data_IF_922334003922
#
_entry.id   IF_922334003922
#
_cell.length_a   1.000
_cell.length_b   1.000
_cell.length_c   1.000
_cell.angle_alpha   90.00
_cell.angle_beta   90.00
_cell.angle_gamma   90.00
#
_symmetry.space_group_name_H-M   'P 1'
#
loop_
_entity.id
_entity.type
_entity.pdbx_description
1 polymer ?
#
# COMPACT_ATOMS: atom_id res chain seq x y z
N UNK A 1 -4.54 5.85 11.92
CA UNK A 1 -3.61 5.82 11.18
C UNK A 1 -3.34 6.09 9.78
N UNK A 2 -2.50 6.31 9.08
CA UNK A 2 -2.47 6.75 8.04
C UNK A 2 -1.27 5.29 6.95
N UNK A 3 -1.79 5.02 6.25
CA UNK A 3 -1.15 3.77 5.32
C UNK A 3 -1.13 4.14 4.06
N UNK A 4 0.18 3.11 3.10
CA UNK A 4 0.53 4.19 1.73
C UNK A 4 0.48 2.80 0.86
N UNK A 5 -0.12 3.35 -0.16
CA UNK A 5 -0.21 2.17 -1.26
C UNK A 5 1.11 1.62 -2.09
N UNK A 6 1.46 0.63 -2.77
CA UNK A 6 2.61 0.32 -3.57
C UNK A 6 2.71 0.82 -4.49
N UNK A 7 1.61 1.98 -5.54
CA UNK A 7 1.95 3.08 -6.74
C UNK A 7 2.46 4.19 -6.00
N UNK A 8 2.79 4.18 -4.65
CA UNK A 8 3.56 5.32 -4.75
C UNK A 8 4.84 4.79 -3.88
N UNK A 9 4.97 3.98 -3.10
CA UNK A 9 6.03 3.37 -2.69
C UNK A 9 7.50 3.26 -3.84
N UNK A 10 6.87 2.90 -4.80
CA UNK A 10 7.62 2.24 -6.32
C UNK A 10 8.37 3.79 -6.83
N UNK A 11 7.54 4.47 -7.10
CA UNK A 11 8.09 6.17 -7.49
C UNK A 11 9.52 6.58 -6.64
N UNK A 12 8.75 6.39 -5.40
CA UNK A 12 9.61 7.49 -3.71
C UNK A 12 11.11 6.66 -4.13
N UNK A 13 11.03 5.14 -4.37
CA UNK A 13 12.13 4.67 -4.54
C UNK A 13 13.16 4.98 -5.75
N UNK A 14 12.20 4.58 -6.89
CA UNK A 14 12.87 5.02 -8.41
C UNK A 14 13.23 5.86 -8.77
N UNK A 15 14.78 6.51 -9.38
CA UNK A 15 15.06 7.63 -9.40
C UNK A 15 14.60 8.42 -10.74
N UNK A 16 14.56 7.13 -11.51
CA UNK A 16 13.76 7.75 -12.75
C UNK A 16 12.98 7.61 -12.77
N UNK A 17 11.89 7.40 -12.13
CA UNK A 17 10.26 7.48 -11.94
C UNK A 17 10.07 9.27 -12.19
N UNK A 18 9.05 9.21 -13.26
CA UNK A 18 8.37 10.81 -13.70
C UNK A 18 7.89 11.25 -11.84
N UNK A 19 7.45 10.89 -11.30
CA UNK A 19 6.99 11.10 -10.29
C UNK A 19 7.82 10.76 -9.25
N UNK A 20 9.12 10.43 -9.34
CA UNK A 20 9.82 10.00 -7.98
C UNK A 20 10.45 11.59 -6.98
N UNK A 21 9.80 12.78 -7.46
CA UNK A 21 10.67 13.66 -6.21
C UNK A 21 9.19 14.22 -5.56
N UNK A 22 8.02 14.09 -6.25
CA UNK A 22 6.82 14.47 -5.64
C UNK A 22 6.54 12.84 -4.51
N UNK A 23 6.84 11.54 -5.15
CA UNK A 23 6.37 10.59 -4.33
C UNK A 23 7.68 10.79 -3.36
N UNK A 24 8.94 10.69 -3.20
CA UNK A 24 9.63 11.15 -1.92
C UNK A 24 9.50 11.99 -0.93
N UNK A 25 9.05 13.20 -1.80
CA UNK A 25 9.05 14.39 -0.68
C UNK A 25 7.33 14.00 0.09
N UNK A 26 6.72 13.10 -0.76
CA UNK A 26 5.74 12.73 0.53
C UNK A 26 5.96 11.79 1.75
N UNK A 27 6.58 10.45 1.19
CA UNK A 27 7.30 10.02 1.93
C UNK A 27 7.97 10.34 3.40
N UNK A 28 8.67 11.47 2.62
CA UNK A 28 9.44 12.56 3.77
C UNK A 28 8.75 13.42 4.33
N UNK A 29 7.68 13.68 4.20
CA UNK A 29 6.89 14.16 4.92
C UNK A 29 6.19 13.47 6.16
N UNK A 30 6.30 12.19 6.09
CA UNK A 30 5.94 10.99 6.96
C UNK A 30 6.89 10.99 8.40
N UNK A 31 8.02 11.01 7.82
CA UNK A 31 9.23 10.40 8.43
C UNK A 31 9.25 10.37 9.43
N UNK A 32 8.81 11.48 10.62
CA UNK A 32 8.75 11.91 11.75
C UNK A 32 7.56 11.29 12.46
N UNK A 33 6.18 10.73 11.63
CA UNK A 33 5.08 10.41 12.26
C UNK A 33 4.95 9.01 12.38
N UNK A 34 4.61 8.89 13.76
CA UNK A 34 4.22 7.54 14.73
C UNK A 34 3.06 6.68 13.81
N UNK A 35 2.18 7.58 13.32
CA UNK A 35 0.77 7.09 12.90
C UNK A 35 0.58 6.61 11.59
N UNK A 36 2.00 5.77 10.97
CA UNK A 36 2.08 5.31 10.00
C UNK A 36 2.09 3.76 9.73
N UNK A 37 1.53 3.25 8.80
CA UNK A 37 1.81 1.98 9.02
C UNK A 37 2.02 1.48 7.20
N UNK A 38 2.77 0.60 6.89
CA UNK A 38 3.44 0.01 6.38
C UNK A 38 2.97 -1.48 6.06
N UNK A 39 2.58 -1.97 5.09
CA UNK A 39 1.72 -3.25 4.97
C UNK A 39 2.89 -3.91 4.37
N UNK A 40 2.89 -5.80 5.18
CA UNK A 40 3.88 -6.49 4.41
C UNK A 40 3.10 -6.38 3.08
N UNK A 41 1.59 -6.65 2.61
CA UNK A 41 1.41 -7.13 1.72
C UNK A 41 1.67 -6.05 0.41
N UNK A 42 1.90 -4.46 1.09
CA UNK A 42 2.66 -3.94 -0.29
C UNK A 42 3.75 -3.69 -0.34
N UNK A 43 4.74 -4.54 0.19
CA UNK A 43 6.15 -4.47 0.42
C UNK A 43 6.27 -6.04 -0.49
N UNK A 44 5.21 -7.28 -0.26
CA UNK A 44 5.32 -8.10 -1.15
C UNK A 44 5.15 -7.35 -3.04
N UNK A 45 4.42 -7.10 -3.24
CA UNK A 45 3.89 -5.92 -4.10
C UNK A 45 5.12 -5.21 -5.29
N UNK A 46 5.67 -4.55 -3.88
CA UNK A 46 6.49 -3.98 -4.33
C UNK A 46 7.95 -4.73 -4.74
N UNK A 47 8.40 -5.46 -4.10
CA UNK A 47 9.27 -6.77 -4.27
C UNK A 47 9.33 -7.19 -5.52
N UNK A 48 8.02 -7.40 -6.63
CA UNK A 48 7.47 -8.16 -7.66
C UNK A 48 7.65 -7.18 -8.54
N UNK A 49 7.02 -5.86 -8.12
CA UNK A 49 7.98 -4.14 -9.04
C UNK A 49 9.31 -4.15 -9.45
N UNK A 50 9.63 -4.17 -8.31
CA UNK A 50 11.21 -4.02 -8.24
C UNK A 50 11.98 -5.10 -9.58
N UNK A 51 11.47 -5.93 -9.54
CA UNK A 51 12.01 -7.73 -10.43
C UNK A 51 11.67 -7.23 -11.58
N UNK A 52 10.14 -6.29 -11.73
CA UNK A 52 10.09 -6.67 -13.17
C UNK A 52 10.14 -5.99 -14.21
N UNK A 53 10.86 -6.44 -15.37
CA UNK A 53 11.54 -5.65 -16.09
C UNK A 53 10.23 -5.54 -17.44
N UNK A 54 9.01 -5.44 -17.30
CA UNK A 54 8.00 -4.91 -17.94
C UNK A 54 7.31 -3.71 -17.15
N UNK A 55 8.01 -3.54 -15.65
CA UNK A 55 8.14 -2.59 -14.96
C UNK A 55 9.21 -1.25 -15.50
N UNK A 56 10.16 -1.59 -15.12
CA UNK A 56 11.32 -0.70 -14.68
C UNK A 56 12.40 -1.33 -15.87
N UNK A 57 12.76 -0.25 -16.43
CA UNK A 57 13.94 -0.65 -17.74
C UNK A 57 15.21 -1.49 -16.93
N UNK A 58 15.86 -1.04 -15.97
CA UNK A 58 16.71 -1.91 -14.99
C UNK A 58 15.89 -2.20 -13.93
N UNK A 59 15.35 -3.76 -13.94
CA UNK A 59 14.94 -4.29 -12.61
C UNK A 59 16.29 -4.61 -11.73
N UNK A 60 15.48 -4.47 -10.87
CA UNK A 60 16.65 -4.95 -9.54
C UNK A 60 16.62 -6.43 -9.31
N UNK A 61 17.76 -7.01 -8.97
CA UNK A 61 17.74 -8.69 -8.62
C UNK A 61 17.77 -8.90 -6.95
N UNK A 62 17.19 -10.13 -6.99
CA UNK A 62 16.77 -10.56 -5.81
C UNK A 62 17.36 -10.03 -4.21
N UNK A 63 18.66 -9.62 -4.21
CA UNK A 63 18.79 -9.69 -2.77
C UNK A 63 18.80 -7.74 -2.69
N UNK A 64 18.75 -6.94 -3.77
CA UNK A 64 18.23 -5.42 -3.67
C UNK A 64 16.81 -5.37 -3.54
N UNK A 65 16.38 -5.80 -4.29
CA UNK A 65 14.97 -5.75 -4.22
C UNK A 65 14.65 -5.89 -2.53
N UNK A 66 14.84 -7.00 -1.85
CA UNK A 66 15.03 -7.40 -0.51
C UNK A 66 15.09 -6.09 0.44
N UNK A 67 16.34 -5.79 0.03
CA UNK A 67 17.41 -4.26 1.00
C UNK A 67 16.39 -3.28 0.69
N UNK A 68 15.42 -3.37 0.01
CA UNK A 68 14.92 -1.97 -0.17
C UNK A 68 13.70 -2.19 0.79
N UNK A 69 12.93 -3.17 0.26
CA UNK A 69 11.80 -3.51 1.16
C UNK A 69 12.45 -3.56 2.65
N UNK A 70 13.01 -4.40 3.20
CA UNK A 70 13.86 -4.30 4.26
C UNK A 70 13.98 -2.92 5.41
N UNK A 71 14.15 -1.81 4.39
CA UNK A 71 14.87 -0.41 5.00
C UNK A 71 12.69 -0.07 5.18
N UNK A 72 12.04 -0.40 4.83
CA UNK A 72 10.74 0.28 5.19
C UNK A 72 10.17 -0.66 6.17
N UNK A 73 10.37 -1.88 6.55
CA UNK A 73 10.15 -2.74 7.22
C UNK A 73 11.30 -2.59 9.02
N UNK A 74 12.07 -1.76 8.57
CA UNK A 74 13.25 -1.06 9.74
C UNK A 74 12.73 -0.12 9.95
N UNK A 75 12.16 0.80 9.02
CA UNK A 75 11.52 2.28 9.67
C UNK A 75 11.28 2.37 11.27
N UNK A 76 11.92 3.01 11.49
CA UNK A 76 12.17 3.69 13.03
C UNK A 76 10.77 4.05 13.77
N UNK A 77 9.76 4.53 13.05
CA UNK A 77 9.24 5.43 13.12
C UNK A 77 7.57 4.70 13.20
N UNK A 78 7.72 4.21 11.86
CA UNK A 78 6.28 3.51 11.50
C UNK A 78 5.83 1.91 11.65
N UNK A 79 4.70 1.84 11.53
CA UNK A 79 4.62 0.69 12.38
C UNK A 79 4.47 -0.36 11.22
N UNK A 80 4.70 -1.44 10.91
CA UNK A 80 4.68 -2.25 9.89
C UNK A 80 3.50 -3.82 10.64
N UNK A 81 2.24 -3.45 9.54
CA UNK A 81 1.13 -4.17 9.70
C UNK A 81 1.07 -5.68 8.56
N UNK A 82 0.84 -6.66 9.08
CA UNK A 82 0.55 -7.67 8.62
C UNK A 82 -1.00 -8.03 8.13
N UNK A 83 -1.35 -9.30 8.54
CA UNK A 83 -2.74 -10.14 8.55
C UNK A 83 -3.23 -9.81 9.64
N UNK A 84 -4.65 -9.61 10.09
CA UNK A 84 -5.16 -9.73 11.72
C UNK A 84 -5.08 -11.18 11.97
N UNK A 85 -4.61 -11.74 12.75
CA UNK A 85 -4.54 -13.08 13.72
C UNK A 85 -5.68 -14.04 13.25
N UNK A 86 -6.92 -13.42 13.24
CA UNK A 86 -7.98 -14.03 13.41
C UNK A 86 -8.84 -14.02 11.70
N UNK A 87 -8.83 -15.51 11.22
CA UNK A 87 -8.76 -15.62 8.98
C UNK A 87 -10.45 -15.74 9.65
N UNK A 88 -10.93 -16.52 10.11
CA UNK A 88 -12.49 -16.51 10.42
C UNK A 88 -13.62 -14.93 10.92
N UNK A 89 -13.47 -14.63 11.25
CA UNK A 89 -13.77 -12.90 11.68
C UNK A 89 -13.62 -12.35 10.62
N UNK A 90 -12.91 -12.31 9.94
CA UNK A 90 -11.81 -11.02 8.69
C UNK A 90 -12.91 -11.32 7.88
N UNK A 91 -13.16 -13.13 7.56
CA UNK A 91 -13.31 -13.80 6.15
C UNK A 91 -15.48 -13.48 6.40
N UNK A 92 -15.55 -13.57 7.25
CA UNK A 92 -17.08 -13.35 7.80
C UNK A 92 -17.28 -12.05 7.39
N UNK A 93 -16.60 -11.09 7.44
CA UNK A 93 -16.77 -9.66 6.75
C UNK A 93 -16.57 -9.58 5.37
N UNK A 94 -15.57 -9.95 5.30
CA UNK A 94 -15.18 -10.25 3.75
C UNK A 94 -15.90 -10.66 2.68
N UNK A 95 -16.63 -11.71 2.50
CA UNK A 95 -16.92 -12.33 1.32
C UNK A 95 -18.73 -11.74 1.60
N UNK A 96 -19.16 -11.35 2.60
CA UNK A 96 -20.59 -10.95 2.16
C UNK A 96 -20.55 -9.12 1.53
N UNK A 97 -19.59 -8.55 1.27
CA UNK A 97 -19.61 -7.38 0.13
C UNK A 97 -19.54 -7.69 -0.86
N UNK A 98 -18.35 -9.20 -1.26
CA UNK A 98 -18.54 -9.89 -2.68
C UNK A 98 -20.02 -9.92 -3.34
N UNK A 99 -21.03 -10.42 -2.52
CA UNK A 99 -21.88 -10.76 -2.89
C UNK A 99 -22.74 -9.40 -3.66
N UNK A 100 -22.54 -8.58 -3.48
CA UNK A 100 -23.22 -7.41 -4.02
C UNK A 100 -23.30 -7.12 -5.83
N UNK A 101 -24.34 -7.20 -6.57
CA UNK A 101 -24.26 -7.21 -8.01
C UNK A 101 -23.47 -6.05 -8.52
N UNK A 102 -22.92 -4.91 -8.17
CA UNK A 102 -22.58 -3.60 -8.54
C UNK A 102 -20.88 -4.08 -8.35
N UNK A 103 -20.91 -5.12 -7.04
CA UNK A 103 -18.81 -4.91 -6.76
C UNK A 103 -18.45 -5.49 -8.06
N UNK A 104 -17.49 -4.50 -8.70
CA UNK A 104 -16.46 -4.90 -9.48
C UNK A 104 -15.45 -6.30 -8.72
N UNK A 105 -15.74 -6.75 -10.05
CA UNK A 105 -14.75 -8.33 -9.56
C UNK A 105 -13.31 -8.14 -9.14
N UNK A 106 -12.62 -6.92 -9.91
CA UNK A 106 -11.17 -6.69 -9.72
C UNK A 106 -10.91 -5.73 -8.54
N UNK A 107 -12.05 -5.43 -7.75
CA UNK A 107 -12.02 -4.60 -6.35
C UNK A 107 -11.86 -5.78 -5.48
N UNK A 108 -12.09 -7.08 -5.27
CA UNK A 108 -12.11 -7.94 -4.37
C UNK A 108 -10.45 -7.95 -4.01
N UNK A 109 -9.74 -7.48 -4.33
CA UNK A 109 -8.43 -7.44 -4.20
C UNK A 109 -7.89 -6.16 -3.45
N UNK A 110 -8.74 -5.13 -3.56
CA UNK A 110 -8.28 -3.53 -3.28
C UNK A 110 -9.45 -3.83 -1.61
N UNK A 111 -10.71 -4.49 -2.08
CA UNK A 111 -11.27 -5.34 -0.59
C UNK A 111 -11.16 -5.53 0.85
N UNK A 112 -10.06 -6.39 0.29
CA UNK A 112 -8.88 -7.49 1.22
C UNK A 112 -8.13 -6.43 1.85
N UNK A 113 -6.88 -5.80 0.67
CA UNK A 113 -6.27 -4.97 1.71
C UNK A 113 -7.07 -3.65 2.38
N UNK A 114 -8.14 -3.31 1.96
CA UNK A 114 -8.86 -2.00 2.93
C UNK A 114 -9.44 -2.35 4.08
N UNK A 115 -10.16 -3.92 4.03
CA UNK A 115 -10.04 -4.45 5.52
C UNK A 115 -9.35 -4.91 6.27
N UNK A 116 -8.19 -5.55 5.78
CA UNK A 116 -6.84 -5.80 6.34
C UNK A 116 -6.58 -4.72 7.27
N UNK A 117 -6.11 -3.54 6.48
CA UNK A 117 -5.66 -2.12 7.14
C UNK A 117 -6.44 -1.78 8.13
N UNK A 118 -7.46 -1.69 8.05
CA UNK A 118 -8.53 -1.42 8.94
C UNK A 118 -8.67 -1.71 10.20
N UNK A 119 -8.92 -3.42 10.13
CA UNK A 119 -8.45 -3.68 11.10
C UNK A 119 -7.68 -3.99 12.05
N UNK A 120 -6.48 -3.34 11.73
CA UNK A 120 -5.32 -2.83 12.23
C UNK A 120 -5.22 -1.62 12.58
N UNK A 121 -6.60 -0.79 12.57
CA UNK A 121 -6.45 0.91 13.13
C UNK A 121 -6.25 1.72 12.03
N UNK A 122 -6.06 1.30 10.58
CA UNK A 122 -5.65 2.42 9.76
C UNK A 122 -6.94 3.12 9.18
N UNK A 123 -7.16 4.22 9.07
CA UNK A 123 -8.59 4.88 8.63
C UNK A 123 -8.12 5.88 7.14
N UNK A 124 -6.78 6.42 6.74
CA UNK A 124 -6.69 6.71 5.94
C UNK A 124 -5.44 5.95 4.95
N UNK A 125 -6.17 6.44 3.32
CA UNK A 125 -5.07 5.60 2.98
C UNK A 125 -4.51 6.61 1.31
N UNK A 126 -3.56 6.50 1.48
CA UNK A 126 -2.81 7.53 0.30
C UNK A 126 -2.31 6.28 -0.87
N UNK A 127 -2.57 6.61 -2.25
CA UNK A 127 -2.77 5.92 -3.74
C UNK A 127 -2.92 6.51 -4.52
N UNK A 128 -2.56 6.30 -5.28
CA UNK A 128 -3.05 7.35 -6.92
C UNK A 128 -4.12 6.53 -7.48
N UNK A 129 -4.70 5.35 -7.20
CA UNK A 129 -5.50 4.72 -7.98
C UNK A 129 -6.74 4.99 -6.21
N UNK A 130 -7.80 6.31 -6.81
CA UNK A 130 -8.33 6.76 -5.45
C UNK A 130 -9.98 5.89 -5.80
N UNK A 131 -10.29 6.25 -6.83
CA UNK A 131 -11.32 5.48 -7.34
C UNK A 131 -11.38 4.03 -6.94
N UNK A 132 -10.15 3.16 -6.83
CA UNK A 132 -10.53 1.89 -6.59
C UNK A 132 -10.54 1.24 -4.96
N UNK A 133 -10.25 2.62 -4.22
CA UNK A 133 -10.42 2.35 -2.51
C UNK A 133 -11.39 2.90 -2.28
N UNK A 134 -12.34 4.19 -2.84
CA UNK A 134 -13.52 4.75 -2.89
C UNK A 134 -14.06 4.06 -2.12
N UNK A 135 -15.37 4.47 -0.71
CA UNK A 135 -16.15 3.65 -0.84
C UNK A 135 -15.98 2.25 0.03
N UNK A 136 -14.84 2.12 0.17
CA UNK A 136 -14.23 0.65 1.29
C UNK A 136 -14.05 0.89 2.49
N UNK A 137 -14.58 2.31 2.68
CA UNK A 137 -14.79 2.01 4.84
C UNK A 137 -13.49 2.97 4.99
N UNK A 138 -12.18 3.77 4.33
CA UNK A 138 -11.83 4.57 4.90
C UNK A 138 -12.30 6.22 5.19
N UNK A 139 -11.88 6.65 6.09
CA UNK A 139 -12.38 8.10 6.35
C UNK A 139 -11.68 8.92 5.55
N UNK A 140 -11.00 8.22 4.59
CA UNK A 140 -9.99 9.51 3.69
C UNK A 140 -9.20 8.12 2.46
N UNK A 141 -9.40 8.68 1.33
CA UNK A 141 -8.68 7.97 0.51
C UNK A 141 -8.36 9.14 -0.40
N UNK A 142 -7.34 8.94 -0.97
CA UNK A 142 -6.36 10.39 -1.47
C UNK A 142 -4.88 10.11 -2.44
N UNK A 143 -4.78 10.74 -3.17
CA UNK A 143 -3.47 10.83 -4.09
C UNK A 143 -3.14 12.09 -3.57
N UNK A 144 -1.97 12.18 -3.19
CA UNK A 144 -0.62 12.66 -2.43
C UNK A 144 0.13 13.93 -3.65
N UNK A 145 -0.04 13.55 -4.57
CA UNK A 145 0.92 13.54 -5.72
C UNK A 145 0.57 14.84 -6.77
N UNK A 146 -1.26 14.69 -6.84
CA UNK A 146 -2.19 15.66 -6.97
C UNK A 146 -1.89 17.36 -6.44
N UNK A 147 -1.51 17.98 -6.97
CA UNK A 147 -1.34 19.33 -6.14
C UNK A 147 -2.50 20.05 -5.92
#
# INVERSE_FOLDING_TARGET
>A
MVSIDTNLLLPAVESGNRQHELAAAFLHSLENREDVAISELALLELYNLLRNPAVLARPLGAADAVDVCEAFRQHPRWQLVGFPPDSRPFHDTFWPRLRGKDFARRRSYDWRMALCLQRQGVTEFATVNVRDFDGLGFKRVWNPLNA
#
